data_IF_855122966353
#
_entry.id   IF_855122966353
#
_cell.length_a   1.000
_cell.length_b   1.000
_cell.length_c   1.000
_cell.angle_alpha   90.00
_cell.angle_beta   90.00
_cell.angle_gamma   90.00
#
_symmetry.space_group_name_H-M   'P 1'
#
loop_
_entity.id
_entity.type
_entity.pdbx_description
1 polymer ?
#
# COMPACT_ATOMS: atom_id res chain seq x y z
N UNK A 1 41.19 2.93 57.66
CA UNK A 1 41.98 3.21 56.14
C UNK A 1 41.35 2.80 55.31
N UNK A 2 40.69 2.90 54.33
CA UNK A 2 39.80 4.04 54.08
C UNK A 2 38.63 3.87 52.88
N UNK A 3 37.56 3.95 53.52
CA UNK A 3 36.50 5.05 52.98
C UNK A 3 35.92 4.48 51.75
N UNK A 4 34.63 4.30 51.34
CA UNK A 4 33.59 5.40 50.93
C UNK A 4 33.12 5.38 49.23
N UNK A 5 32.56 4.63 48.62
CA UNK A 5 31.13 4.54 48.71
C UNK A 5 30.90 6.20 47.30
N UNK A 6 29.74 5.96 46.61
CA UNK A 6 28.87 6.75 45.75
C UNK A 6 29.66 7.35 44.60
N UNK A 7 28.97 7.21 43.74
CA UNK A 7 29.12 8.21 42.38
C UNK A 7 27.84 7.78 41.21
N UNK A 8 26.58 8.40 41.39
CA UNK A 8 25.42 8.57 40.86
C UNK A 8 25.25 9.08 39.16
N UNK A 9 25.20 8.15 37.87
CA UNK A 9 25.03 9.33 36.92
C UNK A 9 23.83 9.78 36.97
N UNK A 10 23.69 11.11 36.43
CA UNK A 10 22.29 11.87 36.33
C UNK A 10 21.60 11.42 34.92
N UNK A 11 20.51 11.75 35.10
CA UNK A 11 19.12 11.51 34.98
C UNK A 11 19.19 12.88 34.13
N UNK A 12 18.99 12.52 32.34
CA UNK A 12 19.03 13.67 31.14
C UNK A 12 17.07 13.64 31.12
N UNK A 13 16.26 13.88 31.10
CA UNK A 13 14.97 14.00 30.70
C UNK A 13 15.25 15.46 29.70
N UNK A 14 14.55 14.96 28.49
CA UNK A 14 14.62 15.75 27.17
C UNK A 14 13.02 15.25 26.80
N UNK A 15 11.56 15.71 27.39
CA UNK A 15 10.82 15.76 26.75
C UNK A 15 10.44 17.43 25.62
N UNK A 16 10.21 16.95 24.58
CA UNK A 16 10.43 18.11 23.79
C UNK A 16 9.99 17.76 22.58
N UNK A 17 7.97 17.80 22.62
CA UNK A 17 7.38 17.75 21.77
C UNK A 17 6.80 19.07 21.84
N UNK A 18 7.14 20.15 20.57
CA UNK A 18 6.18 21.54 21.02
C UNK A 18 5.39 21.23 19.38
N UNK A 19 4.14 21.25 19.48
CA UNK A 19 3.08 22.31 19.26
C UNK A 19 2.92 21.67 17.96
N UNK A 20 1.45 21.80 17.71
CA UNK A 20 0.82 22.25 16.71
C UNK A 20 0.67 23.51 16.17
N UNK A 21 1.35 23.34 14.83
CA UNK A 21 0.41 24.20 13.90
C UNK A 21 -0.41 23.94 12.92
N UNK A 22 -1.76 24.13 14.24
CA UNK A 22 -2.94 24.78 13.42
C UNK A 22 -3.13 26.34 13.36
N UNK A 23 -3.25 26.46 12.51
CA UNK A 23 -4.16 27.78 12.12
C UNK A 23 -4.17 28.84 11.12
N UNK A 24 -4.97 29.15 10.48
CA UNK A 24 -5.38 30.88 9.82
C UNK A 24 -4.41 31.12 8.32
N UNK A 25 -5.36 31.58 7.30
CA UNK A 25 -6.25 32.10 6.77
C UNK A 25 -6.78 31.99 5.30
N UNK A 26 -8.05 31.83 5.21
CA UNK A 26 -8.99 32.83 5.67
C UNK A 26 -8.79 33.77 4.38
N UNK A 27 -8.41 33.43 3.28
CA UNK A 27 -8.12 34.16 1.44
C UNK A 27 -9.54 34.71 1.26
N UNK A 28 -10.05 35.74 1.72
CA UNK A 28 -11.24 36.16 1.38
C UNK A 28 -11.60 36.44 -0.05
N UNK A 29 -12.93 36.04 -0.11
CA UNK A 29 -13.50 36.58 -1.07
C UNK A 29 -13.02 37.94 -1.72
N UNK A 30 -12.94 38.12 -3.29
CA UNK A 30 -13.52 39.55 -3.66
C UNK A 30 -13.82 39.31 -5.00
N UNK A 31 -15.12 39.23 -4.89
CA UNK A 31 -16.10 39.70 -6.86
C UNK A 31 -16.14 40.43 -7.27
N UNK A 32 -15.66 41.05 -8.23
CA UNK A 32 -16.14 42.87 -8.71
C UNK A 32 -17.09 42.30 -9.36
N UNK A 33 -18.09 43.61 -8.96
CA UNK A 33 -19.38 43.78 -9.42
C UNK A 33 -19.19 44.13 -11.22
N UNK A 34 -20.47 43.91 -11.84
CA UNK A 34 -20.94 44.27 -13.17
C UNK A 34 -20.61 45.55 -13.42
N UNK A 35 -20.70 46.01 -14.25
CA UNK A 35 -21.70 47.39 -14.94
C UNK A 35 -21.44 46.80 -16.71
N UNK A 36 -23.04 46.49 -17.35
CA UNK A 36 -22.84 46.86 -18.64
C UNK A 36 -23.03 48.11 -19.13
N UNK A 37 -22.15 48.56 -20.15
CA UNK A 37 -22.09 49.98 -20.77
C UNK A 37 -23.37 50.14 -21.91
N UNK A 38 -24.80 50.63 -21.93
CA UNK A 38 -25.17 50.48 -23.04
C UNK A 38 -25.05 51.75 -23.59
N UNK A 39 -24.14 51.42 -24.88
CA UNK A 39 -24.60 52.54 -25.79
C UNK A 39 -25.17 51.88 -27.16
N UNK A 40 -25.46 53.06 -28.14
CA UNK A 40 -26.68 52.98 -28.58
C UNK A 40 -26.41 52.61 -30.13
N UNK A 41 -27.89 52.31 -30.88
CA UNK A 41 -27.45 51.30 -31.98
C UNK A 41 -27.39 52.54 -33.53
N UNK A 42 -26.84 53.03 -34.60
CA UNK A 42 -27.47 52.98 -35.58
C UNK A 42 -28.00 52.02 -36.67
N UNK A 43 -29.81 52.63 -36.62
CA UNK A 43 -29.93 51.39 -37.34
C UNK A 43 -30.26 51.70 -38.80
N UNK A 44 -29.70 50.59 -39.80
CA UNK A 44 -29.65 50.51 -41.01
C UNK A 44 -29.01 49.90 -41.46
N UNK A 45 -29.17 48.58 -42.49
CA UNK A 45 -28.54 47.87 -43.06
C UNK A 45 -27.34 46.84 -43.44
N UNK A 46 -28.22 45.39 -42.59
CA UNK A 46 -27.25 44.42 -42.70
C UNK A 46 -28.24 43.48 -42.20
N UNK A 47 -28.99 42.54 -43.14
CA UNK A 47 -29.93 41.33 -42.26
C UNK A 47 -29.93 40.47 -42.94
N UNK A 48 -29.40 40.23 -43.97
CA UNK A 48 -29.81 39.04 -45.18
C UNK A 48 -28.39 38.03 -45.49
N UNK A 49 -27.00 38.53 -44.94
CA UNK A 49 -25.83 37.94 -45.45
C UNK A 49 -24.89 37.28 -44.03
N UNK A 50 -25.47 37.79 -43.16
CA UNK A 50 -24.88 37.10 -41.96
C UNK A 50 -25.96 35.66 -41.08
N UNK A 51 -26.89 35.29 -42.01
CA UNK A 51 -27.17 34.07 -41.03
C UNK A 51 -26.30 32.56 -41.31
N UNK A 52 -26.13 32.53 -43.01
CA UNK A 52 -25.57 31.79 -43.37
C UNK A 52 -23.60 31.39 -42.62
N UNK A 53 -23.32 32.80 -41.59
CA UNK A 53 -21.40 32.53 -41.22
C UNK A 53 -21.64 32.21 -40.01
N UNK A 54 -22.74 33.00 -38.94
CA UNK A 54 -22.92 32.15 -37.77
C UNK A 54 -23.09 31.09 -37.43
N UNK A 55 -24.17 30.32 -38.50
CA UNK A 55 -24.78 28.77 -38.48
C UNK A 55 -23.21 28.04 -38.70
N UNK A 56 -22.32 28.24 -39.49
CA UNK A 56 -21.17 27.44 -39.69
C UNK A 56 -20.00 27.70 -38.78
N UNK A 57 -19.64 29.00 -38.21
CA UNK A 57 -19.00 29.39 -36.86
C UNK A 57 -19.36 28.50 -36.02
N UNK A 58 -21.26 28.12 -35.72
CA UNK A 58 -21.38 27.61 -34.57
C UNK A 58 -21.35 25.95 -34.74
N UNK A 59 -21.49 25.55 -35.87
CA UNK A 59 -21.17 24.23 -36.23
C UNK A 59 -19.66 23.71 -36.26
N UNK A 60 -19.28 24.82 -36.41
CA UNK A 60 -17.14 24.34 -36.44
C UNK A 60 -17.14 24.58 -35.04
N UNK A 61 -17.40 25.01 -33.88
CA UNK A 61 -17.53 25.39 -32.81
C UNK A 61 -18.32 23.61 -31.97
N UNK A 62 -19.13 23.75 -32.09
CA UNK A 62 -19.62 22.23 -31.65
C UNK A 62 -18.45 20.85 -32.18
N UNK A 63 -18.47 20.99 -33.31
CA UNK A 63 -17.41 19.64 -33.96
C UNK A 63 -15.90 19.89 -33.04
N UNK A 64 -15.96 21.24 -33.34
CA UNK A 64 -14.67 21.24 -32.19
C UNK A 64 -14.62 20.97 -30.59
N UNK A 65 -15.98 21.32 -30.15
CA UNK A 65 -16.16 20.07 -28.43
C UNK A 65 -16.11 18.94 -28.66
N UNK A 66 -16.32 18.33 -29.39
CA UNK A 66 -16.90 17.09 -29.12
C UNK A 66 -15.66 16.13 -30.49
N UNK A 67 -14.85 17.48 -31.07
CA UNK A 67 -13.37 16.88 -31.26
C UNK A 67 -12.28 16.73 -29.87
N UNK A 68 -12.95 17.38 -29.03
CA UNK A 68 -11.87 17.92 -27.79
C UNK A 68 -12.16 16.73 -26.61
N UNK A 69 -13.28 16.53 -26.65
CA UNK A 69 -13.57 15.54 -25.70
C UNK A 69 -13.07 14.37 -25.57
N UNK A 70 -12.35 13.01 -26.28
CA UNK A 70 -11.46 12.15 -25.91
C UNK A 70 -10.40 12.49 -25.33
N UNK A 71 -9.88 14.14 -25.65
CA UNK A 71 -8.22 14.36 -25.07
C UNK A 71 -8.38 14.54 -23.66
N UNK A 72 -9.82 14.80 -23.03
CA UNK A 72 -10.18 14.70 -22.03
C UNK A 72 -10.40 14.22 -21.24
N UNK A 73 -10.98 12.83 -21.80
CA UNK A 73 -10.97 11.18 -20.93
C UNK A 73 -9.52 10.99 -21.15
N UNK A 74 -8.80 10.86 -21.81
CA UNK A 74 -7.03 10.64 -22.08
C UNK A 74 -7.08 11.21 -20.40
N UNK A 75 -6.79 12.47 -20.55
CA UNK A 75 -5.87 13.10 -19.35
C UNK A 75 -6.50 12.52 -17.86
N UNK A 76 -7.91 12.88 -17.89
CA UNK A 76 -8.38 12.29 -16.29
C UNK A 76 -7.99 10.94 -16.17
N UNK A 77 -8.23 9.69 -16.54
CA UNK A 77 -7.53 8.53 -16.91
C UNK A 77 -6.30 8.56 -16.75
N UNK A 78 -5.35 9.38 -17.22
CA UNK A 78 -3.90 9.04 -17.25
C UNK A 78 -3.23 9.78 -15.65
N UNK A 79 -4.38 10.80 -15.00
CA UNK A 79 -4.61 10.99 -13.97
C UNK A 79 -4.80 10.05 -12.99
N UNK A 80 -5.67 10.03 -13.15
CA UNK A 80 -6.03 8.43 -12.26
C UNK A 80 -5.39 7.30 -11.69
N UNK A 81 -4.45 6.86 -13.15
CA UNK A 81 -3.45 5.91 -12.76
C UNK A 81 -2.40 6.17 -12.35
N UNK A 82 -1.69 7.88 -12.95
CA UNK A 82 -0.60 8.33 -12.14
C UNK A 82 -0.78 8.37 -10.49
N UNK A 83 -1.86 8.80 -9.75
CA UNK A 83 -2.38 9.00 -8.54
C UNK A 83 -2.67 7.40 -7.91
N UNK A 84 -3.43 6.37 -8.78
CA UNK A 84 -3.05 5.19 -8.52
C UNK A 84 -1.65 4.20 -7.98
N UNK A 85 -0.29 4.76 -9.21
CA UNK A 85 0.65 3.72 -9.46
C UNK A 85 1.27 5.15 -8.21
N UNK A 86 1.31 5.97 -7.53
CA UNK A 86 1.55 6.88 -6.22
C UNK A 86 1.10 5.88 -5.17
N UNK A 87 -0.47 5.59 -4.92
CA UNK A 87 -0.58 4.73 -4.20
C UNK A 87 -0.28 3.76 -3.71
N UNK A 88 -0.31 3.30 -4.81
CA UNK A 88 0.30 1.65 -4.74
C UNK A 88 1.80 1.43 -4.25
N UNK A 89 2.61 2.01 -5.37
CA UNK A 89 3.80 2.34 -4.61
C UNK A 89 4.56 2.85 -2.96
N UNK A 90 3.08 3.64 -2.48
CA UNK A 90 3.50 4.16 -1.02
C UNK A 90 2.79 2.93 -0.45
N UNK A 91 2.04 2.34 -1.21
CA UNK A 91 1.46 1.13 -0.27
C UNK A 91 2.59 -0.31 -0.20
N UNK A 92 3.21 -0.67 -1.90
CA UNK A 92 4.07 -1.38 -1.58
C UNK A 92 5.49 -0.65 -0.66
N UNK A 93 6.05 0.14 -0.66
CA UNK A 93 7.08 0.69 0.40
C UNK A 93 6.73 0.63 1.63
N UNK A 94 5.77 0.57 2.32
CA UNK A 94 5.40 0.55 3.72
C UNK A 94 5.23 -1.04 3.75
N UNK A 95 4.24 -1.55 3.02
CA UNK A 95 4.36 -3.20 3.16
C UNK A 95 6.03 -3.88 2.77
N UNK A 96 6.83 -3.60 1.89
CA UNK A 96 7.85 -3.85 2.01
C UNK A 96 8.75 -3.71 3.33
N UNK A 97 8.76 -2.81 3.81
CA UNK A 97 9.62 -2.38 5.16
C UNK A 97 9.03 -3.75 6.05
N UNK A 98 7.70 -3.28 6.56
CA UNK A 98 7.34 -4.43 6.97
C UNK A 98 7.93 -5.79 6.97
N UNK A 99 7.66 -6.34 5.48
CA UNK A 99 8.30 -7.86 5.06
C UNK A 99 9.64 -7.85 5.21
N UNK A 100 10.96 -6.48 4.92
CA UNK A 100 12.15 -6.81 5.81
C UNK A 100 12.38 -6.94 6.78
N UNK A 101 11.70 -5.96 8.15
CA UNK A 101 11.77 -6.07 9.15
C UNK A 101 11.40 -7.28 9.86
N UNK A 102 10.40 -8.00 9.03
CA UNK A 102 10.02 -9.35 9.56
C UNK A 102 11.12 -10.41 9.08
N UNK A 103 11.45 -9.90 8.11
CA UNK A 103 12.55 -11.14 7.07
C UNK A 103 14.24 -10.89 8.48
N UNK A 104 14.16 -9.71 8.35
CA UNK A 104 15.60 -9.38 9.32
C UNK A 104 15.29 -9.85 10.58
N UNK A 105 14.25 -9.78 11.66
CA UNK A 105 13.42 -10.30 12.84
C UNK A 105 13.90 -11.71 12.69
N UNK A 106 13.48 -12.34 11.85
CA UNK A 106 13.39 -13.92 11.80
C UNK A 106 14.44 -14.20 11.54
N UNK A 107 15.68 -13.67 10.85
CA UNK A 107 17.00 -14.30 11.00
C UNK A 107 17.58 -13.98 12.09
N UNK A 108 17.53 -12.79 13.14
CA UNK A 108 18.07 -12.60 14.29
C UNK A 108 17.44 -13.76 15.24
N UNK A 109 16.04 -13.78 15.44
CA UNK A 109 15.62 -14.77 16.05
C UNK A 109 16.35 -16.30 15.97
N UNK A 110 16.19 -16.64 14.67
CA UNK A 110 17.05 -17.92 14.90
C UNK A 110 18.60 -17.89 15.41
N UNK A 111 19.14 -16.81 14.83
CA UNK A 111 20.66 -16.91 15.56
C UNK A 111 20.72 -16.66 17.27
N UNK A 112 19.33 -15.67 17.74
CA UNK A 112 19.64 -15.69 19.21
C UNK A 112 18.91 -17.40 20.00
N UNK A 113 18.04 -18.27 18.63
CA UNK A 113 17.71 -19.91 19.55
C UNK A 113 18.99 -20.41 19.73
N UNK A 114 20.06 -20.58 18.79
CA UNK A 114 21.22 -20.70 18.92
C UNK A 114 21.43 -20.65 20.50
N UNK A 115 21.81 -19.04 20.54
CA UNK A 115 22.30 -18.65 22.07
C UNK A 115 22.12 -19.46 22.89
N UNK A 116 20.57 -19.01 23.04
CA UNK A 116 19.13 -19.89 24.01
C UNK A 116 19.80 -20.90 24.04
N UNK A 117 20.00 -21.69 23.56
CA UNK A 117 20.03 -23.30 23.04
C UNK A 117 21.27 -23.98 23.77
N UNK A 118 22.30 -22.86 23.10
CA UNK A 118 23.95 -22.86 24.10
C UNK A 118 23.89 -22.91 25.41
N UNK A 119 23.35 -21.72 25.98
CA UNK A 119 22.89 -21.09 27.30
C UNK A 119 22.16 -22.05 27.91
N UNK A 120 21.23 -22.70 27.66
CA UNK A 120 20.37 -23.74 28.42
C UNK A 120 21.11 -25.03 28.35
N UNK A 121 22.08 -25.43 27.34
CA UNK A 121 22.83 -26.42 27.55
C UNK A 121 24.18 -25.80 28.81
N UNK A 122 24.82 -25.15 28.53
CA UNK A 122 25.96 -24.75 29.75
C UNK A 122 25.41 -24.68 30.83
N UNK A 123 24.29 -24.34 31.34
CA UNK A 123 23.53 -23.73 32.63
C UNK A 123 23.20 -24.34 32.88
N UNK A 124 23.04 -26.13 32.29
CA UNK A 124 22.27 -27.17 33.10
C UNK A 124 23.22 -28.26 33.13
N UNK A 125 24.61 -28.20 32.30
CA UNK A 125 25.95 -28.69 32.72
C UNK A 125 26.83 -28.35 33.45
N UNK A 126 25.97 -27.29 34.24
CA UNK A 126 26.49 -26.85 35.94
C UNK A 126 26.44 -28.33 36.81
N UNK A 127 25.44 -28.50 36.71
CA UNK A 127 24.44 -30.14 37.58
C UNK A 127 24.41 -30.90 36.91
N UNK A 128 24.48 -31.23 35.41
CA UNK A 128 25.01 -32.59 35.12
C UNK A 128 25.97 -32.68 33.97
N UNK A 129 25.90 -34.19 33.64
CA UNK A 129 27.03 -34.12 32.52
C UNK A 129 26.71 -33.24 31.14
N UNK A 130 27.52 -32.76 30.39
CA UNK A 130 27.20 -31.60 29.29
C UNK A 130 26.77 -32.12 28.16
N UNK A 131 26.71 -33.68 27.84
CA UNK A 131 26.08 -34.67 27.02
C UNK A 131 24.17 -34.90 27.76
N UNK A 132 24.28 -35.21 28.72
CA UNK A 132 22.83 -35.36 28.94
C UNK A 132 22.57 -34.19 28.86
N UNK A 133 22.79 -32.56 29.45
CA UNK A 133 22.41 -31.46 29.18
C UNK A 133 21.88 -31.36 27.73
N UNK A 134 22.88 -31.78 26.84
CA UNK A 134 22.40 -31.18 25.52
C UNK A 134 21.24 -32.41 25.11
N UNK A 135 20.81 -33.38 25.03
CA UNK A 135 19.98 -34.40 25.16
C UNK A 135 18.75 -33.37 25.87
N UNK A 136 18.72 -33.20 27.39
CA UNK A 136 17.90 -32.79 27.57
C UNK A 136 16.78 -31.44 26.87
N UNK A 137 17.61 -31.07 26.81
CA UNK A 137 17.49 -29.44 25.81
C UNK A 137 16.88 -29.90 24.43
N UNK A 138 17.52 -30.58 24.04
CA UNK A 138 17.42 -31.05 22.59
C UNK A 138 15.86 -31.53 22.65
N UNK A 139 15.13 -32.52 23.50
CA UNK A 139 14.04 -33.15 23.59
C UNK A 139 13.12 -32.36 24.03
N UNK A 140 13.57 -31.06 24.56
CA UNK A 140 12.34 -29.88 24.84
C UNK A 140 12.44 -29.07 23.80
N UNK A 141 13.20 -28.92 22.93
CA UNK A 141 13.16 -28.25 21.44
C UNK A 141 12.04 -28.88 20.65
N UNK A 142 12.80 -30.04 20.17
CA UNK A 142 11.59 -31.32 19.47
C UNK A 142 10.61 -30.69 20.11
N UNK A 143 10.25 -30.92 21.13
CA UNK A 143 8.36 -30.93 21.75
C UNK A 143 8.24 -29.01 21.14
N UNK A 144 8.56 -28.47 21.40
CA UNK A 144 8.42 -26.97 20.87
C UNK A 144 8.01 -27.18 19.66
N UNK A 145 9.51 -27.38 18.85
CA UNK A 145 9.02 -28.02 17.33
C UNK A 145 7.49 -28.83 16.89
N UNK A 146 7.38 -29.66 17.79
CA UNK A 146 6.15 -30.46 17.10
C UNK A 146 5.02 -29.50 17.24
N UNK A 147 4.69 -28.66 18.71
CA UNK A 147 3.77 -27.50 18.90
C UNK A 147 3.62 -26.73 17.67
N UNK A 148 4.77 -26.06 17.37
CA UNK A 148 4.59 -24.61 16.02
C UNK A 148 4.18 -25.68 14.75
N UNK A 149 4.47 -26.65 14.56
CA UNK A 149 4.19 -27.37 13.53
C UNK A 149 3.10 -27.93 13.70
N UNK A 150 2.03 -28.44 14.52
CA UNK A 150 0.64 -28.43 14.69
C UNK A 150 -0.22 -27.70 14.98
N UNK A 151 0.34 -26.34 15.62
CA UNK A 151 -0.24 -25.19 15.37
C UNK A 151 -0.02 -24.01 13.45
N UNK A 152 1.00 -24.40 13.12
CA UNK A 152 1.04 -23.95 11.76
C UNK A 152 0.08 -25.10 10.66
N UNK A 153 -0.29 -26.25 10.93
CA UNK A 153 -0.66 -27.33 10.30
C UNK A 153 -2.39 -26.84 10.38
N UNK A 154 -2.71 -26.12 11.78
CA UNK A 154 -3.78 -26.03 11.70
C UNK A 154 -4.65 -24.81 11.65
N UNK A 155 -3.31 -23.58 11.14
CA UNK A 155 -4.05 -22.25 11.00
C UNK A 155 -3.88 -22.06 9.24
N UNK A 156 -2.92 -23.22 8.64
CA UNK A 156 -3.28 -23.01 7.31
C UNK A 156 -4.56 -24.34 6.94
N UNK A 157 -4.73 -25.60 7.52
CA UNK A 157 -6.17 -25.53 7.87
C UNK A 157 -7.39 -25.14 7.50
N UNK A 158 -7.65 -24.27 8.65
CA UNK A 158 -8.52 -22.96 9.50
C UNK A 158 -8.27 -21.77 8.28
N UNK A 159 -7.37 -21.29 7.81
CA UNK A 159 -7.30 -20.45 6.47
C UNK A 159 -7.70 -21.11 4.95
N UNK A 160 -8.36 -21.95 5.04
CA UNK A 160 -8.43 -22.21 3.74
C UNK A 160 -10.14 -22.80 3.32
N UNK A 161 -10.70 -21.41 2.93
CA UNK A 161 -11.67 -21.76 2.31
C UNK A 161 -11.53 -22.64 0.86
N UNK A 162 -11.90 -23.33 1.42
CA UNK A 162 -12.57 -24.79 0.26
C UNK A 162 -12.49 -23.63 -1.06
N UNK A 163 -10.96 -24.11 -1.90
CA UNK A 163 -10.94 -23.25 -2.81
C UNK A 163 -11.73 -24.24 -3.93
N UNK A 164 -12.77 -24.69 -3.66
CA UNK A 164 -13.26 -25.94 -4.35
C UNK A 164 -14.14 -24.79 -5.84
N UNK A 165 -14.62 -23.39 -5.35
CA UNK A 165 -15.25 -22.48 -6.31
C UNK A 165 -14.37 -22.05 -7.04
N UNK A 166 -13.36 -21.73 -6.69
CA UNK A 166 -12.23 -20.65 -7.51
C UNK A 166 -11.17 -21.52 -8.36
N UNK A 167 -11.18 -22.43 -7.64
CA UNK A 167 -9.94 -23.41 -8.60
C UNK A 167 -10.96 -24.34 -9.35
N UNK A 168 -11.73 -24.71 -8.94
CA UNK A 168 -12.76 -25.47 -10.11
C UNK A 168 -13.32 -24.52 -11.32
N UNK A 169 -13.43 -22.97 -11.12
CA UNK A 169 -13.89 -22.09 -12.08
C UNK A 169 -12.77 -22.13 -12.90
N UNK A 170 -11.00 -21.92 -12.59
CA UNK A 170 -9.99 -21.55 -13.31
C UNK A 170 -9.57 -22.70 -14.08
N UNK A 171 -10.21 -24.33 -13.24
CA UNK A 171 -10.07 -25.72 -14.12
C UNK A 171 -11.16 -25.56 -15.23
N UNK A 172 -12.45 -25.12 -15.07
CA UNK A 172 -12.86 -25.21 -15.97
C UNK A 172 -12.75 -23.88 -17.40
N UNK A 173 -12.32 -23.11 -17.18
CA UNK A 173 -11.82 -22.39 -18.02
C UNK A 173 -10.87 -22.42 -19.21
N UNK A 174 -9.78 -23.55 -18.23
CA UNK A 174 -8.78 -23.62 -18.78
C UNK A 174 -8.95 -25.06 -19.54
N UNK A 175 -10.36 -25.92 -19.60
CA UNK A 175 -10.95 -26.69 -20.16
C UNK A 175 -11.54 -26.33 -21.09
N UNK A 176 -12.25 -25.25 -20.97
CA UNK A 176 -13.09 -24.99 -22.51
C UNK A 176 -11.44 -24.06 -23.42
N UNK A 177 -10.87 -23.53 -23.18
CA UNK A 177 -9.48 -23.19 -24.05
C UNK A 177 -9.47 -23.90 -24.61
N UNK A 178 -8.66 -25.01 -23.84
CA UNK A 178 -8.17 -26.18 -24.75
C UNK A 178 -8.98 -26.94 -25.29
N UNK A 179 -10.44 -27.13 -25.13
CA UNK A 179 -11.30 -27.68 -25.72
C UNK A 179 -11.71 -26.86 -27.24
N UNK A 180 -11.49 -25.88 -26.96
CA UNK A 180 -11.70 -24.72 -28.10
C UNK A 180 -10.50 -25.11 -29.20
N UNK A 181 -9.42 -25.41 -28.79
CA UNK A 181 -8.18 -25.08 -29.73
C UNK A 181 -8.35 -26.90 -30.37
N UNK A 182 -9.30 -27.28 -30.00
CA UNK A 182 -8.91 -28.90 -30.66
C UNK A 182 -10.50 -28.84 -31.74
N UNK A 183 -11.12 -27.48 -32.12
CA UNK A 183 -12.10 -27.27 -32.72
C UNK A 183 -11.65 -26.53 -33.88
N UNK A 184 -10.62 -26.61 -34.81
CA UNK A 184 -10.63 -25.98 -36.22
C UNK A 184 -9.48 -26.56 -36.78
N UNK A 185 -9.59 -27.25 -38.21
CA UNK A 185 -10.95 -27.39 -38.91
C UNK A 185 -10.92 -28.66 -39.89
N UNK A 186 -11.84 -28.76 -40.76
CA UNK A 186 -11.94 -30.07 -41.58
C UNK A 186 -10.71 -30.12 -42.48
#
# INVERSE_FOLDING_TARGET
>A
MSSTSSATPPRRSFSGNPRRKRLRRASRQRVPRRRPRRRASPRGQESQVTDAKGDRARKRSLLNLIASLPGLVVELVRSELDQLKQEILRKLKHAGIGVGLLAAAAVFAFFATGVLTAAAILGLAVVVPGWLAALIVAALLLILVAVFVLLGLNQLKKGNPEPTETISSIRRDVKVIKGTAKRGTP
#
